data_IF_457054505988
#
_entry.id   IF_457054505988
#
_cell.length_a   1.000
_cell.length_b   1.000
_cell.length_c   1.000
_cell.angle_alpha   90.00
_cell.angle_beta   90.00
_cell.angle_gamma   90.00
#
_symmetry.space_group_name_H-M   'P 1'
#
loop_
_entity.id
_entity.type
_entity.pdbx_description
1 polymer ?
#
# COMPACT_ATOMS: atom_id res chain seq x y z
N UNK A 1 -10.34 4.66 20.47
CA UNK A 1 -10.73 6.24 20.25
C UNK A 1 -12.06 6.14 18.95
N UNK A 2 -11.37 4.84 17.94
CA UNK A 2 -12.58 4.37 16.74
C UNK A 2 -13.61 3.01 16.94
N UNK A 3 -12.74 2.17 18.08
CA UNK A 3 -13.67 1.19 18.84
C UNK A 3 -13.39 -0.31 17.98
N UNK A 4 -14.32 -0.05 16.66
CA UNK A 4 -13.46 -1.24 15.70
C UNK A 4 -13.20 -0.60 14.08
N UNK A 5 -12.70 -1.90 13.61
CA UNK A 5 -12.71 -1.81 11.78
C UNK A 5 -13.76 -1.06 11.38
N UNK A 6 -15.22 -1.29 11.70
CA UNK A 6 -16.26 -0.56 11.15
C UNK A 6 -16.64 1.34 11.75
N UNK A 7 -15.83 1.18 12.51
CA UNK A 7 -15.50 2.82 13.29
C UNK A 7 -14.49 3.27 12.64
N UNK A 8 -13.17 2.94 12.34
CA UNK A 8 -12.35 3.36 11.79
C UNK A 8 -12.85 3.52 10.12
N UNK A 9 -13.63 2.82 9.33
CA UNK A 9 -14.25 2.83 8.00
C UNK A 9 -15.52 4.06 8.09
N UNK A 10 -16.26 3.94 9.07
CA UNK A 10 -16.99 5.17 9.26
C UNK A 10 -16.66 6.47 9.04
N UNK A 11 -15.37 6.45 9.91
CA UNK A 11 -14.81 7.67 10.54
C UNK A 11 -14.04 8.33 9.02
N UNK A 12 -13.18 7.51 8.41
CA UNK A 12 -12.43 7.57 6.95
C UNK A 12 -13.39 8.09 6.06
N UNK A 13 -14.98 7.26 5.65
CA UNK A 13 -15.67 7.30 4.82
C UNK A 13 -16.14 9.16 5.18
N UNK A 14 -16.61 9.03 6.43
CA UNK A 14 -17.01 10.94 6.66
C UNK A 14 -16.03 11.79 6.25
N UNK A 15 -14.91 11.34 6.57
CA UNK A 15 -13.96 12.38 6.52
C UNK A 15 -13.67 12.69 4.61
N UNK A 16 -13.47 11.16 3.93
CA UNK A 16 -13.80 11.42 2.28
C UNK A 16 -14.31 12.46 1.40
N UNK A 17 -15.95 11.65 2.24
CA UNK A 17 -16.90 12.22 1.55
C UNK A 17 -17.53 13.80 2.17
N UNK A 18 -16.83 14.84 3.43
CA UNK A 18 -16.53 16.31 3.47
C UNK A 18 -15.90 16.71 2.72
N UNK A 19 -16.32 17.33 1.60
CA UNK A 19 -16.18 18.44 1.34
C UNK A 19 -15.03 19.29 1.97
N UNK A 20 -13.38 18.82 2.33
CA UNK A 20 -12.41 19.49 3.09
C UNK A 20 -11.75 19.79 1.74
N UNK A 21 -11.85 19.14 0.74
CA UNK A 21 -10.55 18.98 -0.59
C UNK A 21 -11.20 20.15 -1.62
N UNK A 22 -12.18 21.27 -1.26
CA UNK A 22 -12.71 22.36 -2.22
C UNK A 22 -12.14 23.79 -1.73
N UNK A 23 -12.15 23.72 -0.45
CA UNK A 23 -11.75 24.97 0.03
C UNK A 23 -10.05 25.93 -0.67
N UNK A 24 -9.48 24.74 -1.03
CA UNK A 24 -7.78 24.92 -1.62
C UNK A 24 -7.67 24.64 -3.16
N UNK A 25 -7.37 25.56 -3.43
CA UNK A 25 -7.24 25.47 -5.44
C UNK A 25 -5.59 25.28 -5.21
N UNK A 26 -5.13 23.64 -4.95
CA UNK A 26 -3.61 23.44 -5.47
C UNK A 26 -3.69 23.00 -6.81
N UNK A 27 -4.66 23.77 -7.57
CA UNK A 27 -4.28 23.78 -9.28
C UNK A 27 -3.11 24.67 -9.06
N UNK A 28 -1.72 24.50 -10.07
CA UNK A 28 -1.28 25.44 -10.10
C UNK A 28 0.00 25.17 -11.41
N UNK A 29 0.92 25.69 -12.32
CA UNK A 29 1.31 25.58 -12.67
C UNK A 29 2.75 25.78 -11.89
N UNK A 30 3.70 24.79 -11.84
CA UNK A 30 5.02 24.69 -10.99
C UNK A 30 6.18 24.67 -11.76
N UNK A 31 7.01 25.81 -11.32
CA UNK A 31 8.36 25.94 -12.37
C UNK A 31 9.60 24.92 -12.18
N UNK A 32 9.35 25.00 -10.47
CA UNK A 32 10.63 23.98 -9.80
C UNK A 32 9.95 23.11 -8.88
N UNK A 33 11.13 22.15 -8.69
CA UNK A 33 10.63 20.72 -7.95
C UNK A 33 10.83 21.22 -6.20
N UNK A 34 10.80 22.77 -6.01
CA UNK A 34 10.81 23.02 -4.80
C UNK A 34 9.02 23.33 -4.32
N UNK A 35 8.99 24.08 -5.32
CA UNK A 35 7.43 24.76 -5.44
C UNK A 35 6.62 23.17 -5.49
N UNK A 36 6.56 22.18 -6.18
CA UNK A 36 5.90 21.26 -6.28
C UNK A 36 5.86 20.36 -4.29
N UNK A 37 7.06 20.23 -3.69
CA UNK A 37 7.31 20.10 -2.41
C UNK A 37 6.70 20.65 -1.53
N UNK A 38 6.73 21.95 -1.81
CA UNK A 38 6.41 22.66 -1.09
C UNK A 38 4.75 23.02 -0.70
N UNK A 39 4.08 22.35 -2.18
CA UNK A 39 2.59 22.90 -1.95
C UNK A 39 2.37 21.11 -1.71
N UNK A 40 3.03 20.08 -2.11
CA UNK A 40 2.51 18.55 -1.14
C UNK A 40 2.47 19.02 0.12
N UNK A 41 3.59 20.06 0.66
CA UNK A 41 3.89 19.51 1.93
C UNK A 41 2.43 20.66 2.77
N UNK A 42 1.88 21.74 2.25
CA UNK A 42 0.88 22.82 2.54
C UNK A 42 -0.47 21.81 2.24
N UNK A 43 -0.83 20.63 1.45
CA UNK A 43 -1.82 20.09 1.10
C UNK A 43 -1.70 19.10 2.57
N UNK A 44 -0.67 18.60 2.79
CA UNK A 44 -0.53 17.23 3.79
C UNK A 44 -0.65 18.45 5.11
N UNK A 45 -0.40 19.20 5.17
CA UNK A 45 -0.60 20.09 6.42
C UNK A 45 -1.97 20.71 6.89
N UNK A 46 -2.52 20.62 5.67
CA UNK A 46 -3.86 21.06 5.61
C UNK A 46 -5.19 19.74 6.05
N UNK A 47 -4.42 18.68 5.02
CA UNK A 47 -5.34 17.56 5.28
C UNK A 47 -5.53 16.79 6.82
N UNK A 48 -3.87 16.83 7.66
CA UNK A 48 -3.74 16.33 8.80
C UNK A 48 -4.39 16.79 10.20
N UNK A 49 -4.54 18.15 9.44
CA UNK A 49 -5.65 18.57 10.73
C UNK A 49 -7.06 18.16 10.74
N UNK A 50 -7.70 17.65 9.79
CA UNK A 50 -9.03 16.92 9.95
C UNK A 50 -8.79 15.42 9.42
N UNK A 51 -7.91 14.74 9.16
CA UNK A 51 -7.66 13.48 8.96
C UNK A 51 -7.77 12.77 10.00
N UNK A 52 -8.50 11.55 10.38
CA UNK A 52 -8.65 10.58 11.47
C UNK A 52 -7.53 9.95 11.84
N UNK A 53 -6.85 10.14 13.20
CA UNK A 53 -5.61 9.30 13.48
C UNK A 53 -5.71 7.95 13.05
N UNK A 54 -6.79 7.56 12.85
CA UNK A 54 -6.66 5.52 12.12
C UNK A 54 -5.71 5.94 10.69
N UNK A 55 -6.47 7.43 9.42
CA UNK A 55 -5.86 7.08 8.53
C UNK A 55 -4.51 8.09 8.73
N UNK A 56 -4.48 9.23 9.43
CA UNK A 56 -3.21 10.09 9.95
C UNK A 56 -1.85 9.15 9.92
N UNK A 57 -0.49 9.74 9.54
CA UNK A 57 0.33 9.04 9.67
C UNK A 57 1.68 9.80 9.46
N UNK A 58 2.44 10.55 10.20
CA UNK A 58 3.58 11.48 9.38
C UNK A 58 4.63 10.11 9.33
N UNK A 59 5.72 10.10 8.61
CA UNK A 59 6.62 8.98 8.38
C UNK A 59 7.49 8.35 9.67
N UNK A 60 6.91 6.94 9.99
CA UNK A 60 6.93 5.96 10.79
C UNK A 60 5.62 6.19 11.96
N UNK A 61 4.30 6.31 11.23
CA UNK A 61 3.42 6.10 12.22
C UNK A 61 2.50 4.78 11.54
N UNK A 62 1.68 4.20 12.70
CA UNK A 62 1.24 2.91 13.04
C UNK A 62 -0.10 3.24 11.85
N UNK A 63 -0.37 3.93 10.68
CA UNK A 63 -1.65 3.78 9.85
C UNK A 63 -1.29 2.88 8.78
N UNK A 64 -2.36 2.14 8.50
CA UNK A 64 -2.47 1.67 7.33
C UNK A 64 -2.01 2.29 6.18
N UNK A 65 -1.94 3.40 5.88
CA UNK A 65 -1.82 4.52 4.58
C UNK A 65 -0.58 4.75 4.60
N UNK A 66 0.50 4.48 5.92
CA UNK A 66 1.70 5.08 5.59
C UNK A 66 2.94 4.34 6.96
N UNK A 67 2.23 3.25 6.58
CA UNK A 67 2.72 1.90 7.46
C UNK A 67 3.62 1.12 6.37
N UNK A 68 4.85 0.86 6.72
CA UNK A 68 5.70 -0.15 5.72
C UNK A 68 6.70 -1.15 6.33
N UNK A 69 6.17 -1.71 7.33
CA UNK A 69 6.84 -2.91 8.07
C UNK A 69 6.33 -4.46 7.29
N UNK A 70 5.88 -4.48 6.37
CA UNK A 70 5.79 -5.50 5.48
C UNK A 70 6.55 -5.16 3.91
N UNK A 71 7.11 -4.31 3.94
CA UNK A 71 7.30 -3.75 2.98
C UNK A 71 9.02 -3.13 2.50
N UNK A 72 9.36 -2.74 4.05
CA UNK A 72 10.70 -2.22 3.97
C UNK A 72 11.89 -3.33 4.71
N UNK A 73 12.97 -3.17 4.07
CA UNK A 73 13.31 -2.65 2.93
C UNK A 73 13.03 -3.26 1.35
N UNK A 74 12.91 -2.13 0.72
CA UNK A 74 12.54 -2.72 -1.06
C UNK A 74 13.26 -4.36 -1.00
N UNK A 75 12.53 -4.86 -1.65
CA UNK A 75 13.04 -6.35 -2.59
C UNK A 75 13.49 -7.36 -1.40
N UNK A 76 13.77 -7.30 -0.16
CA UNK A 76 14.23 -7.76 0.66
C UNK A 76 13.13 -8.07 1.58
N UNK A 77 13.77 -9.09 3.38
CA UNK A 77 12.57 -9.69 4.10
C UNK A 77 12.84 -8.55 4.57
N UNK A 78 11.22 -8.30 4.87
CA UNK A 78 11.12 -6.94 5.81
C UNK A 78 11.52 -6.98 7.45
N UNK A 79 12.39 -6.03 7.54
CA UNK A 79 12.95 -5.45 8.63
C UNK A 79 12.60 -5.96 10.06
N UNK A 80 11.77 -5.54 10.04
CA UNK A 80 10.82 -5.89 11.67
C UNK A 80 10.69 -7.70 11.82
N UNK A 81 11.42 -8.54 12.91
CA UNK A 81 11.35 -9.24 13.09
C UNK A 81 9.92 -9.94 13.43
N UNK A 82 9.11 -9.17 13.98
CA UNK A 82 7.51 -9.35 14.00
C UNK A 82 6.80 -9.57 12.53
N UNK A 83 7.18 -8.92 11.75
CA UNK A 83 6.23 -8.60 10.57
C UNK A 83 5.45 -10.09 10.41
N UNK A 84 6.20 -11.36 10.21
CA UNK A 84 5.30 -12.34 10.00
C UNK A 84 4.15 -12.66 11.15
N UNK A 85 4.69 -12.73 12.23
CA UNK A 85 3.12 -12.95 13.01
C UNK A 85 2.60 -11.68 12.89
N UNK A 86 2.36 -10.59 12.77
CA UNK A 86 1.71 -9.34 12.52
C UNK A 86 0.88 -9.49 11.34
N UNK A 87 0.99 -10.05 10.32
CA UNK A 87 0.42 -10.25 9.03
C UNK A 87 -0.29 -11.32 9.15
N UNK A 88 0.43 -12.50 9.91
CA UNK A 88 -1.21 -13.48 10.52
C UNK A 88 -2.31 -13.19 11.06
N UNK A 89 -1.71 -12.44 12.23
CA UNK A 89 -2.73 -12.13 13.11
C UNK A 89 -3.74 -10.66 12.71
N UNK A 90 -3.06 -10.11 11.58
CA UNK A 90 -4.02 -9.27 10.38
C UNK A 90 -5.15 -10.13 9.89
N UNK A 91 -4.43 -11.18 9.14
CA UNK A 91 -5.43 -11.74 8.21
C UNK A 91 -6.37 -12.24 8.91
N UNK A 92 -5.69 -13.38 9.88
CA UNK A 92 -7.10 -13.73 10.75
C UNK A 92 -7.92 -12.96 11.53
N UNK A 93 -7.90 -11.46 11.95
CA UNK A 93 -8.79 -10.59 12.00
C UNK A 93 -9.49 -9.92 11.35
N UNK A 94 -9.48 -10.26 10.21
CA UNK A 94 -10.13 -9.51 8.96
C UNK A 94 -11.34 -10.82 8.61
N UNK A 95 -10.85 -11.74 8.52
CA UNK A 95 -11.96 -13.14 8.68
C UNK A 95 -11.71 -13.96 7.77
N UNK A 96 -12.64 -15.23 8.23
CA UNK A 96 -12.18 -16.51 7.20
C UNK A 96 -11.79 -16.45 5.92
N UNK A 97 -11.01 -16.70 5.21
CA UNK A 97 -10.65 -17.02 3.62
C UNK A 97 -9.68 -15.75 3.24
N UNK A 98 -9.38 -14.70 4.11
CA UNK A 98 -8.49 -14.12 3.63
C UNK A 98 -7.20 -14.63 3.89
N UNK A 99 -6.40 -14.89 2.70
CA UNK A 99 -4.72 -15.30 2.01
C UNK A 99 -3.58 -14.30 2.76
N UNK A 100 -4.44 -13.08 2.13
CA UNK A 100 -2.86 -12.39 1.71
C UNK A 100 -3.55 -10.63 1.88
N UNK A 101 -2.47 -9.54 1.66
CA UNK A 101 -2.48 -8.40 1.98
C UNK A 101 -1.99 -7.93 0.41
N UNK A 102 -2.91 -7.24 -0.06
CA UNK A 102 -1.74 -6.44 -1.06
C UNK A 102 -1.61 -4.72 -1.18
N UNK A 103 -0.22 -4.39 -0.90
CA UNK A 103 -0.07 -2.98 -0.94
C UNK A 103 1.33 -2.46 -1.47
N UNK A 104 0.67 -1.31 -1.80
CA UNK A 104 2.06 -0.05 -2.30
C UNK A 104 2.76 0.51 -1.31
N UNK A 105 2.71 2.52 -1.23
CA UNK A 105 3.65 2.81 -0.68
C UNK A 105 5.29 2.93 -0.55
N UNK A 106 5.83 1.26 -0.60
CA UNK A 106 7.37 1.15 -0.24
C UNK A 106 7.32 0.60 -1.81
N UNK A 107 8.26 1.40 -2.87
CA UNK A 107 8.21 1.17 -4.27
C UNK A 107 9.33 -0.33 -4.26
N UNK A 108 8.84 -1.20 -5.10
CA UNK A 108 9.81 -2.46 -5.30
C UNK A 108 10.26 -2.05 -6.75
N UNK A 109 11.33 -2.96 -6.69
CA UNK A 109 12.04 -2.81 -8.68
C UNK A 109 11.30 -4.10 -9.18
N UNK A 110 10.42 -4.97 -8.36
CA UNK A 110 9.11 -5.48 -9.58
C UNK A 110 8.20 -6.01 -8.21
N UNK A 111 7.20 -6.29 -8.76
CA UNK A 111 6.16 -7.11 -8.39
C UNK A 111 6.67 -8.48 -7.23
N UNK A 112 6.50 -8.07 -5.86
CA UNK A 112 7.17 -9.36 -5.08
C UNK A 112 6.35 -9.74 -4.02
N UNK A 113 6.73 -11.18 -3.14
CA UNK A 113 5.94 -11.11 -2.26
C UNK A 113 7.41 -11.33 -1.05
N UNK A 114 6.35 -11.51 -0.07
CA UNK A 114 7.10 -11.16 1.36
C UNK A 114 6.46 -11.82 2.60
N UNK A 115 6.96 -12.66 3.44
CA UNK A 115 5.81 -13.03 4.38
C UNK A 115 5.43 -14.34 4.29
N UNK A 116 6.28 -15.32 3.78
CA UNK A 116 5.30 -16.70 3.08
C UNK A 116 4.11 -16.16 1.89
N UNK A 117 4.39 -15.55 1.07
CA UNK A 117 3.04 -15.22 0.01
C UNK A 117 2.44 -14.37 0.71
N UNK A 118 2.11 -13.61 1.63
CA UNK A 118 1.28 -13.13 2.53
C UNK A 118 0.89 -12.04 2.28
N UNK A 119 2.45 -11.17 1.85
CA UNK A 119 2.23 -9.59 2.14
C UNK A 119 2.87 -9.30 0.26
N UNK A 120 2.16 -8.76 -0.48
CA UNK A 120 1.98 -8.53 -2.01
C UNK A 120 2.42 -7.16 -2.12
N UNK A 121 4.08 -6.61 -2.44
CA UNK A 121 4.50 -5.41 -2.65
C UNK A 121 3.44 -5.04 -4.48
N UNK A 122 2.92 -4.06 -4.70
CA UNK A 122 2.57 -4.32 -6.30
C UNK A 122 3.54 -2.86 -6.70
N UNK A 123 3.61 -1.26 -5.71
CA UNK A 123 4.02 -0.61 -6.31
C UNK A 123 5.72 -0.48 -6.92
N UNK A 124 5.54 -0.90 -7.79
CA UNK A 124 6.59 -0.63 -9.01
C UNK A 124 7.65 0.76 -8.99
N UNK A 125 7.05 2.01 -8.40
CA UNK A 125 7.05 3.67 -8.28
C UNK A 125 7.39 4.03 -9.82
N UNK A 126 6.28 2.91 -10.44
CA UNK A 126 6.03 3.37 -12.28
C UNK A 126 6.25 5.07 -12.63
N UNK A 127 5.61 5.94 -11.56
CA UNK A 127 6.21 7.42 -11.87
C UNK A 127 7.55 7.53 -11.96
N UNK A 128 7.81 8.55 -12.97
CA UNK A 128 9.31 8.94 -13.55
C UNK A 128 9.81 9.68 -12.11
N UNK A 129 9.27 10.37 -11.54
CA UNK A 129 9.61 10.88 -10.29
C UNK A 129 10.60 9.56 -9.00
N UNK A 130 10.03 9.05 -9.14
CA UNK A 130 10.24 7.85 -8.01
C UNK A 130 11.07 6.94 -8.29
N UNK A 131 10.99 6.01 -9.27
CA UNK A 131 12.01 4.80 -9.50
C UNK A 131 11.88 4.74 -11.56
N UNK A 132 10.73 5.27 -12.13
CA UNK A 132 10.66 4.92 -13.54
C UNK A 132 10.42 3.42 -13.71
N UNK A 133 10.03 2.94 -12.34
CA UNK A 133 9.85 1.60 -12.65
C UNK A 133 9.25 0.91 -14.32
N UNK A 134 9.29 -0.27 -14.39
CA UNK A 134 8.77 -0.68 -15.33
C UNK A 134 7.43 -1.22 -15.03
N UNK A 135 6.13 -0.93 -15.50
CA UNK A 135 4.89 -1.42 -14.60
C UNK A 135 4.71 -2.64 -15.07
N UNK A 136 4.02 -3.51 -13.67
CA UNK A 136 3.75 -4.73 -13.75
C UNK A 136 2.51 -5.01 -13.11
N UNK A 137 1.50 -5.91 -13.34
CA UNK A 137 0.01 -6.13 -12.84
C UNK A 137 0.25 -7.61 -11.87
N UNK A 138 -0.71 -7.61 -10.48
CA UNK A 138 -0.64 -8.49 -10.04
C UNK A 138 -2.05 -9.11 -10.38
N UNK A 139 -2.07 -10.31 -10.87
CA UNK A 139 -3.38 -11.10 -11.54
C UNK A 139 -4.05 -12.33 -10.41
N UNK A 140 -4.70 -12.04 -9.71
CA UNK A 140 -5.39 -13.60 -8.82
C UNK A 140 -6.37 -13.45 -9.55
N UNK A 141 -6.60 -14.82 -10.07
CA UNK A 141 -7.79 -15.94 -10.34
C UNK A 141 -8.50 -16.73 -9.41
N UNK A 142 -9.38 -16.33 -8.66
CA UNK A 142 -10.16 -16.85 -7.60
C UNK A 142 -10.36 -18.27 -8.51
N UNK A 143 -9.43 -19.36 -7.68
CA UNK A 143 -9.65 -21.18 -7.81
C UNK A 143 -11.41 -21.56 -7.49
N UNK A 144 -11.51 -21.09 -6.52
CA UNK A 144 -13.48 -21.19 -6.00
C UNK A 144 -13.13 -21.44 -5.19
N UNK A 145 -14.61 -22.07 -4.18
CA UNK A 145 -14.76 -22.69 -2.73
C UNK A 145 -13.79 -23.84 -2.37
N UNK A 146 -12.31 -23.77 -1.54
CA UNK A 146 -11.50 -24.46 -1.04
C UNK A 146 -10.27 -24.91 -1.86
N UNK A 147 -10.41 -24.11 -3.33
CA UNK A 147 -9.45 -24.39 -3.74
C UNK A 147 -8.35 -22.85 -3.80
N UNK A 148 -7.13 -23.01 -3.63
CA UNK A 148 -5.86 -21.96 -4.06
C UNK A 148 -6.38 -21.23 -5.37
N UNK A 149 -6.05 -19.91 -4.84
CA UNK A 149 -6.15 -18.49 -6.29
C UNK A 149 -5.21 -18.84 -6.92
N UNK A 150 -5.16 -18.78 -7.99
CA UNK A 150 -4.43 -18.91 -9.00
C UNK A 150 -3.57 -17.30 -8.58
N UNK A 151 -1.92 -16.84 -8.54
CA UNK A 151 -1.27 -16.05 -8.79
C UNK A 151 -0.02 -15.86 -9.79
N UNK A 152 -0.48 -14.76 -10.39
CA UNK A 152 0.56 -14.66 -11.56
C UNK A 152 0.91 -12.90 -11.45
N UNK A 153 2.46 -12.51 -12.46
CA UNK A 153 2.77 -11.31 -12.64
C UNK A 153 2.32 -10.90 -14.04
N UNK A 154 1.70 -10.09 -14.54
CA UNK A 154 1.42 -9.92 -16.00
C UNK A 154 2.70 -7.98 -15.91
N UNK A 155 3.88 -8.93 -17.10
CA UNK A 155 5.13 -7.78 -17.24
C UNK A 155 4.33 -7.11 -19.06
N UNK A 156 4.67 -5.69 -18.99
CA UNK A 156 4.79 -5.16 -20.33
C UNK A 156 5.19 -5.95 -21.46
N UNK A 157 5.99 -6.83 -21.71
CA UNK A 157 6.61 -7.90 -22.28
C UNK A 157 5.10 -8.87 -22.72
N UNK A 158 4.35 -9.01 -22.30
CA UNK A 158 3.50 -9.76 -22.80
C UNK A 158 3.68 -10.96 -21.60
N UNK A 159 4.60 -11.20 -21.12
CA UNK A 159 4.96 -12.47 -20.15
C UNK A 159 3.75 -12.88 -18.68
N UNK A 160 3.86 -13.72 -18.65
CA UNK A 160 2.90 -14.67 -16.99
C UNK A 160 4.05 -14.95 -16.45
N UNK A 161 4.30 -14.26 -15.01
CA UNK A 161 5.50 -15.39 -14.24
C UNK A 161 4.67 -15.58 -13.09
N UNK A 162 5.07 -16.73 -12.89
CA UNK A 162 4.20 -17.56 -11.84
C UNK A 162 4.32 -16.77 -10.58
N UNK A 163 4.01 -17.02 -9.14
CA UNK A 163 4.53 -16.17 -7.95
C UNK A 163 5.30 -16.80 -7.04
N UNK A 164 5.45 -18.24 -7.09
CA UNK A 164 6.64 -18.70 -6.56
C UNK A 164 7.87 -18.16 -7.30
N UNK A 165 8.25 -17.47 -8.50
CA UNK A 165 9.30 -16.47 -9.05
C UNK A 165 9.54 -15.31 -8.42
N UNK A 166 8.87 -14.57 -7.65
CA UNK A 166 8.35 -13.63 -7.07
C UNK A 166 8.44 -13.95 -5.99
N UNK A 167 8.72 -14.95 -4.85
CA UNK A 167 9.03 -14.74 -3.02
C UNK A 167 9.97 -14.46 -2.75
N UNK A 168 10.50 -13.30 -1.95
CA UNK A 168 11.29 -13.05 -1.16
C UNK A 168 11.38 -14.06 -0.10
N UNK A 169 12.71 -15.04 -0.66
CA UNK A 169 12.98 -15.82 0.56
C UNK A 169 14.55 -15.25 1.52
N UNK A 170 14.12 -16.01 2.78
CA UNK A 170 15.47 -15.51 4.05
C UNK A 170 16.57 -16.00 3.18
#
# INVERSE_FOLDING_TARGET
EYGSIEGMNQAARNWILQPHHGEHDYVGTYETVAEVVESAQKRARGATKKMPNCLGGGTGEQSPVWMRNYSSPNDTVPKDPRAQQLIDEALEKVGHGVQRMVMGHTPQHRINAALKGKAWRVDVGASRGVMHGRPEVLEIVHGGEGEEDAVSILTMDGEKVDSSDRQVVE
#
